data_IF_143285184047
#
_entry.id   IF_143285184047
#
_cell.length_a   1.000
_cell.length_b   1.000
_cell.length_c   1.000
_cell.angle_alpha   90.00
_cell.angle_beta   90.00
_cell.angle_gamma   90.00
#
_symmetry.space_group_name_H-M   'P 1'
#
loop_
_entity.id
_entity.type
_entity.pdbx_description
1 polymer ?
#
# COMPACT_ATOMS: atom_id res chain seq x y z
N UNK A 1 -2.28 -5.17 4.00
CA UNK A 1 -1.92 -5.34 4.85
C UNK A 1 -1.08 -4.89 6.36
N UNK A 2 0.26 -5.24 6.32
CA UNK A 2 0.84 -4.52 7.15
C UNK A 2 0.88 -2.54 7.26
N UNK A 3 0.42 -2.28 5.74
CA UNK A 3 0.13 -1.12 5.72
C UNK A 3 -1.01 -0.30 6.51
N UNK A 4 -1.89 -0.78 7.14
CA UNK A 4 -2.89 -0.43 7.62
C UNK A 4 -2.73 0.06 9.12
N UNK A 5 -1.86 -0.77 9.26
CA UNK A 5 -1.46 -0.69 10.62
C UNK A 5 -1.17 1.28 11.10
N UNK A 6 -1.27 1.68 12.09
CA UNK A 6 -0.45 3.10 12.43
C UNK A 6 0.62 2.91 13.46
N UNK A 7 0.94 1.62 14.26
CA UNK A 7 1.82 1.34 14.88
C UNK A 7 3.49 0.72 14.28
N UNK A 8 3.11 0.38 12.90
CA UNK A 8 4.47 0.12 12.20
C UNK A 8 4.82 1.31 11.24
N UNK A 9 6.03 1.52 11.41
CA UNK A 9 6.37 2.38 10.12
C UNK A 9 7.49 1.41 8.61
N UNK A 10 6.65 1.00 7.75
CA UNK A 10 6.94 0.53 6.62
C UNK A 10 7.98 1.59 5.80
N UNK A 11 9.09 1.10 5.54
CA UNK A 11 9.78 1.62 4.37
C UNK A 11 9.24 1.96 3.26
N UNK A 12 8.72 3.09 2.87
CA UNK A 12 8.80 3.30 1.37
C UNK A 12 9.65 2.69 0.14
N UNK A 13 9.05 2.45 -1.34
CA UNK A 13 9.48 1.98 -2.13
C UNK A 13 10.69 3.10 -2.72
N UNK A 14 10.35 3.94 -2.41
CA UNK A 14 11.14 5.25 -3.09
C UNK A 14 12.50 5.22 -1.79
N UNK A 15 12.13 5.17 -0.72
CA UNK A 15 13.72 4.54 0.13
C UNK A 15 14.44 3.81 -0.23
N UNK A 16 13.69 2.77 -0.15
CA UNK A 16 14.02 1.23 -0.77
C UNK A 16 15.30 1.35 -2.30
N UNK A 17 14.53 2.47 -3.49
CA UNK A 17 15.48 2.47 -4.22
C UNK A 17 16.64 3.44 -4.38
N UNK A 18 16.27 4.26 -3.71
CA UNK A 18 17.47 5.25 -3.50
C UNK A 18 18.78 4.52 -2.39
N UNK A 19 17.97 3.80 -1.62
CA UNK A 19 19.32 3.08 -0.95
C UNK A 19 19.95 1.90 -1.95
N UNK A 20 19.15 1.07 -3.04
CA UNK A 20 19.94 0.19 -3.96
C UNK A 20 20.56 1.26 -4.65
N UNK A 21 20.47 2.28 -5.38
CA UNK A 21 21.17 3.30 -6.03
C UNK A 21 23.00 3.47 -5.09
N UNK A 22 22.74 3.79 -3.66
CA UNK A 22 23.87 4.04 -2.70
C UNK A 22 24.31 2.66 -3.18
N UNK A 23 23.71 1.62 -3.05
CA UNK A 23 24.48 -0.42 -3.27
C UNK A 23 24.47 -0.54 -3.66
N UNK A 24 25.14 0.46 -5.38
CA UNK A 24 25.46 0.22 -6.47
C UNK A 24 25.16 -0.50 -7.14
N UNK A 25 23.44 -1.45 -6.64
CA UNK A 25 22.48 -1.81 -7.08
C UNK A 25 21.42 -1.40 -8.27
N UNK A 26 21.05 -2.46 -9.22
CA UNK A 26 19.54 -1.74 -10.07
C UNK A 26 18.66 -1.67 -9.24
N UNK A 27 18.01 -0.18 -9.19
CA UNK A 27 16.70 0.38 -8.47
C UNK A 27 15.64 -1.11 -8.59
N UNK A 28 15.55 -1.56 -9.59
CA UNK A 28 14.76 -2.78 -9.79
C UNK A 28 15.04 -4.09 -9.44
N UNK A 29 16.55 -4.49 -8.75
CA UNK A 29 17.08 -5.59 -7.90
C UNK A 29 16.15 -6.70 -7.10
N UNK A 30 15.78 -7.76 -7.35
CA UNK A 30 15.00 -8.86 -6.36
C UNK A 30 15.12 -8.36 -4.83
N UNK A 31 14.39 -7.75 -3.88
CA UNK A 31 14.47 -8.31 -2.57
C UNK A 31 15.26 -9.56 -2.16
N UNK A 32 16.40 -10.13 -2.33
CA UNK A 32 16.65 -11.23 -1.58
C UNK A 32 16.45 -10.70 0.05
N UNK A 33 16.48 -12.19 0.82
CA UNK A 33 16.51 -11.82 2.28
C UNK A 33 17.67 -10.97 2.51
N UNK A 34 18.80 -11.39 1.90
CA UNK A 34 20.17 -10.45 2.04
C UNK A 34 20.37 -9.67 1.65
N UNK A 35 19.57 -8.95 0.39
CA UNK A 35 19.49 -7.56 0.03
C UNK A 35 18.60 -7.02 0.90
N UNK A 36 17.53 -7.35 1.36
CA UNK A 36 16.54 -6.86 2.24
C UNK A 36 17.43 -6.49 3.55
N UNK A 37 17.84 -7.15 4.46
CA UNK A 37 18.56 -7.06 5.32
C UNK A 37 19.52 -5.96 5.26
N UNK A 38 20.45 -5.86 4.45
CA UNK A 38 21.43 -4.75 3.73
C UNK A 38 20.78 -3.67 4.26
N UNK A 39 19.51 -3.67 3.34
CA UNK A 39 18.90 -2.26 2.77
C UNK A 39 18.43 -1.61 4.37
N UNK A 40 17.71 -2.82 5.06
CA UNK A 40 16.88 -2.20 6.15
C UNK A 40 18.35 -2.24 7.52
N UNK A 41 19.37 -2.57 7.10
CA UNK A 41 20.68 -2.32 8.49
C UNK A 41 20.88 -0.76 8.14
N UNK A 42 20.95 -0.49 6.95
CA UNK A 42 21.37 0.89 5.98
C UNK A 42 20.37 1.78 6.07
N UNK A 43 19.33 1.90 6.60
CA UNK A 43 18.16 2.66 6.94
C UNK A 43 17.52 2.25 8.28
N UNK A 44 18.44 2.40 9.36
CA UNK A 44 18.28 1.84 10.88
C UNK A 44 16.78 1.20 10.89
N UNK A 45 16.22 0.17 9.88
CA UNK A 45 14.96 0.16 10.33
C UNK A 45 15.19 -1.62 11.46
N UNK A 46 14.47 -1.81 11.89
CA UNK A 46 14.44 -3.11 13.14
C UNK A 46 14.22 -4.47 12.17
N UNK A 47 13.97 -4.37 11.77
CA UNK A 47 13.26 -6.48 11.09
C UNK A 47 12.54 -5.80 9.77
N UNK A 48 12.97 -7.09 9.04
CA UNK A 48 12.46 -7.58 7.63
C UNK A 48 11.63 -7.93 7.38
N UNK A 49 10.36 -8.25 6.72
CA UNK A 49 8.92 -9.23 6.70
C UNK A 49 9.56 -10.09 5.41
N UNK A 50 9.74 -10.80 5.60
CA UNK A 50 10.30 -11.82 4.44
C UNK A 50 8.55 -13.12 4.55
N UNK A 51 8.29 -13.10 3.30
CA UNK A 51 7.32 -14.07 2.36
C UNK A 51 7.75 -15.51 1.86
N UNK A 52 7.11 -16.22 2.13
CA UNK A 52 7.01 -17.73 1.13
C UNK A 52 5.50 -18.08 1.11
N UNK A 53 5.45 -18.79 -0.49
CA UNK A 53 4.72 -19.46 -0.75
C UNK A 53 4.59 -20.94 -1.40
N UNK A 54 4.18 -22.01 -0.55
CA UNK A 54 4.48 -22.92 -1.01
C UNK A 54 3.42 -23.96 -1.45
N UNK A 55 3.54 -24.58 -2.67
CA UNK A 55 2.01 -25.90 -3.52
C UNK A 55 2.39 -26.51 -2.37
N UNK A 56 1.37 -27.58 -1.74
CA UNK A 56 1.31 -29.31 -1.12
C UNK A 56 0.15 -29.52 -1.42
N UNK A 57 -0.11 -30.41 -2.96
CA UNK A 57 -1.08 -30.80 -3.33
C UNK A 57 -1.97 -29.73 -4.08
N UNK A 58 -3.12 -29.90 -3.09
CA UNK A 58 -4.52 -28.82 -3.85
C UNK A 58 -3.89 -27.84 -2.43
N UNK A 59 -2.94 -27.96 -1.70
CA UNK A 59 -3.52 -26.75 -0.75
C UNK A 59 -1.98 -25.70 -0.87
N UNK A 60 -2.02 -24.32 -0.78
CA UNK A 60 -1.55 -23.74 -0.71
C UNK A 60 -0.55 -23.57 0.79
N UNK A 61 0.66 -23.14 1.56
CA UNK A 61 1.41 -22.49 2.30
C UNK A 61 2.13 -21.55 2.47
N UNK A 62 1.70 -20.49 3.42
CA UNK A 62 1.95 -18.94 3.46
C UNK A 62 3.00 -18.70 4.52
N UNK A 63 4.03 -18.83 4.38
CA UNK A 63 4.99 -18.37 5.49
C UNK A 63 5.13 -16.59 5.60
N UNK A 64 5.36 -16.28 7.13
CA UNK A 64 5.38 -14.91 7.24
C UNK A 64 6.40 -15.02 8.17
N UNK A 65 7.76 -14.30 8.13
CA UNK A 65 8.96 -14.48 9.04
C UNK A 65 9.47 -13.10 9.21
N UNK A 66 9.69 -12.31 10.57
CA UNK A 66 10.25 -11.28 10.87
C UNK A 66 11.25 -11.46 11.14
N UNK A 67 12.09 -11.09 10.46
CA UNK A 67 13.51 -10.88 11.03
C UNK A 67 14.41 -9.44 10.82
N UNK A 68 15.08 -9.67 12.38
CA UNK A 68 16.06 -8.46 13.17
C UNK A 68 17.00 -8.15 12.07
N UNK A 69 16.87 -7.20 11.57
CA UNK A 69 17.72 -6.39 10.70
C UNK A 69 19.62 -6.77 10.85
N UNK A 70 19.39 -6.36 12.43
CA UNK A 70 21.23 -6.85 12.78
C UNK A 70 21.90 -7.90 12.80
N UNK A 71 20.89 -9.05 13.03
CA UNK A 71 21.51 -10.46 13.12
C UNK A 71 20.77 -11.54 11.83
N UNK A 72 19.87 -11.33 11.29
CA UNK A 72 19.09 -11.82 10.74
C UNK A 72 18.09 -13.15 11.74
N UNK A 73 18.10 -13.24 12.61
CA UNK A 73 17.59 -13.98 13.63
C UNK A 73 15.95 -13.77 13.21
N UNK A 74 14.79 -14.68 13.18
CA UNK A 74 13.65 -14.66 13.39
C UNK A 74 13.19 -14.31 14.84
N UNK A 75 12.58 -12.89 14.98
CA UNK A 75 12.32 -12.10 16.11
C UNK A 75 10.87 -13.35 16.13
N UNK A 76 9.74 -13.85 14.77
CA UNK A 76 8.67 -14.26 14.81
C UNK A 76 8.44 -15.00 13.80
N UNK A 77 7.40 -15.96 13.73
CA UNK A 77 7.44 -16.07 12.39
C UNK A 77 5.40 -16.61 12.58
N UNK A 78 4.69 -16.53 11.72
CA UNK A 78 3.64 -17.20 11.26
C UNK A 78 3.49 -18.25 9.72
N UNK A 79 2.30 -19.13 10.23
CA UNK A 79 2.22 -20.31 8.85
C UNK A 79 0.48 -20.23 8.89
N UNK A 80 0.24 -19.59 7.49
CA UNK A 80 -1.26 -20.10 7.29
C UNK A 80 -1.33 -20.60 5.80
N UNK A 81 -2.74 -21.42 5.80
CA UNK A 81 -2.75 -22.33 5.14
C UNK A 81 -3.91 -22.38 4.06
N UNK A 82 -4.06 -21.89 2.86
CA UNK A 82 -4.91 -21.71 1.94
C UNK A 82 -5.00 -23.19 1.08
N UNK A 83 -6.78 -23.65 1.06
CA UNK A 83 -7.18 -24.89 0.12
C UNK A 83 -6.96 -24.76 -1.07
N UNK A 84 -6.86 -23.44 -1.91
CA UNK A 84 -7.19 -22.91 -3.02
C UNK A 84 -6.74 -21.96 -3.35
N UNK A 85 -6.23 -21.61 -4.93
CA UNK A 85 -5.57 -20.19 -5.16
C UNK A 85 -6.65 -18.97 -4.73
N UNK A 86 -7.79 -19.11 -5.05
CA UNK A 86 -8.73 -18.18 -4.36
C UNK A 86 -8.26 -17.59 -2.94
N UNK A 87 -8.54 -18.47 -2.23
CA UNK A 87 -8.72 -18.47 -0.58
C UNK A 87 -6.94 -17.78 0.10
N UNK A 88 -6.45 -17.80 -1.23
CA UNK A 88 -4.48 -17.35 -0.79
C UNK A 88 -4.56 -15.69 0.01
N UNK A 89 -5.36 -14.86 -0.87
CA UNK A 89 -5.41 -13.62 0.01
C UNK A 89 -5.83 -13.61 1.60
N UNK A 90 -6.86 -14.45 1.23
CA UNK A 90 -7.35 -14.46 2.38
C UNK A 90 -6.98 -14.66 4.34
N UNK A 91 -6.10 -15.57 3.18
CA UNK A 91 -4.99 -16.74 4.57
C UNK A 91 -3.89 -15.68 4.76
N UNK A 92 -3.43 -14.81 3.71
CA UNK A 92 -2.46 -14.14 3.60
C UNK A 92 -2.83 -12.58 4.30
N UNK A 93 -3.94 -12.61 4.56
CA UNK A 93 -4.67 -11.31 4.76
C UNK A 93 -4.71 -11.35 7.32
N UNK A 94 -5.35 -12.68 7.07
CA UNK A 94 -5.07 -13.37 8.72
C UNK A 94 -3.60 -14.07 9.05
N UNK A 95 -2.54 -14.04 8.21
CA UNK A 95 -1.30 -14.23 8.42
C UNK A 95 -0.63 -12.80 9.08
N UNK A 96 -1.27 -11.99 8.10
CA UNK A 96 -0.27 -10.43 8.32
C UNK A 96 -0.92 -9.55 9.65
N UNK A 97 -2.53 -10.09 10.10
CA UNK A 97 -2.99 -9.90 11.10
C UNK A 97 -2.53 -10.30 12.43
N UNK A 98 -2.41 -11.82 12.38
CA UNK A 98 -1.83 -12.63 13.67
C UNK A 98 -0.08 -11.80 13.78
N UNK A 99 0.46 -11.55 12.59
CA UNK A 99 1.93 -11.04 13.12
C UNK A 99 2.17 -9.91 13.36
N UNK A 100 1.02 -9.15 12.95
CA UNK A 100 0.84 -7.67 14.03
C UNK A 100 0.98 -7.71 14.88
N UNK A 101 0.15 -8.60 15.75
CA UNK A 101 -0.19 -9.19 16.59
C UNK A 101 1.64 -9.47 17.68
N UNK A 102 1.68 -10.13 17.08
CA UNK A 102 2.71 -11.20 17.71
C UNK A 102 4.22 -9.68 17.80
N UNK A 103 4.13 -8.82 16.60
CA UNK A 103 5.46 -7.51 16.74
C UNK A 103 4.84 -6.39 17.94
N UNK A 104 3.83 -6.71 18.37
CA UNK A 104 3.36 -5.88 19.56
C UNK A 104 2.40 -4.84 19.10
N UNK A 105 1.61 -4.87 17.84
CA UNK A 105 0.42 -4.24 17.90
C UNK A 105 -0.70 -4.72 18.79
N UNK A 106 -1.48 -3.87 19.33
CA UNK A 106 -2.85 -3.94 20.43
C UNK A 106 -4.06 -4.56 19.35
N UNK A 107 -4.66 -5.57 20.26
CA UNK A 107 -5.76 -6.13 19.66
C UNK A 107 -6.69 -5.19 19.41
N UNK A 108 -6.90 -4.30 20.23
CA UNK A 108 -8.19 -3.14 20.14
C UNK A 108 -7.76 -2.04 18.56
N UNK A 109 -6.23 -2.11 18.34
CA UNK A 109 -5.79 -1.52 17.23
C UNK A 109 -6.07 -2.62 16.41
N UNK A 110 -5.50 -3.84 16.09
CA UNK A 110 -5.93 -4.66 14.61
C UNK A 110 -7.43 -4.77 14.68
N UNK A 111 -7.77 -4.66 15.81
CA UNK A 111 -9.66 -4.77 15.54
C UNK A 111 -10.15 -3.60 14.89
N UNK A 112 -9.67 -2.23 15.26
CA UNK A 112 -10.09 -1.21 14.30
C UNK A 112 -10.10 -1.04 13.26
N UNK A 113 -8.58 -0.97 12.90
CA UNK A 113 -7.94 -1.37 11.69
C UNK A 113 -7.68 -2.05 10.28
N UNK A 114 -8.00 -3.44 11.30
CA UNK A 114 -7.70 -4.64 10.39
C UNK A 114 -9.48 -5.05 9.51
N UNK A 115 -8.87 -4.43 8.13
CA UNK A 115 -9.64 -4.66 7.13
C UNK A 115 -9.41 -5.68 5.92
N UNK A 116 -10.05 -6.61 6.16
CA UNK A 116 -10.31 -7.43 4.89
C UNK A 116 -9.31 -7.54 3.75
N UNK A 117 -8.57 -7.62 3.20
CA UNK A 117 -7.81 -7.33 2.17
C UNK A 117 -8.92 -7.41 1.03
N UNK A 118 -9.86 -8.35 0.89
CA UNK A 118 -10.99 -8.27 -0.37
C UNK A 118 -12.36 -6.97 -0.14
N UNK A 119 -12.06 -6.68 1.05
CA UNK A 119 -12.85 -5.31 1.47
C UNK A 119 -12.25 -4.28 0.94
N UNK A 120 -10.66 -4.16 1.29
CA UNK A 120 -10.56 -3.00 1.32
C UNK A 120 -9.61 -2.68 0.05
N UNK A 121 -9.12 -3.52 -1.10
CA UNK A 121 -8.80 -3.87 -2.38
C UNK A 121 -9.57 -4.31 -3.12
N UNK A 122 -9.19 -5.81 -3.63
CA UNK A 122 -9.84 -6.96 -4.49
C UNK A 122 -9.77 -8.45 -3.84
N UNK A 123 -10.65 -9.17 -4.54
CA UNK A 123 -10.80 -10.52 -4.27
C UNK A 123 -10.43 -10.75 -5.36
N UNK A 124 -9.60 -10.60 -6.74
CA UNK A 124 -8.98 -10.72 -7.59
C UNK A 124 -7.55 -10.47 -7.20
N UNK A 125 -6.74 -12.04 -7.80
CA UNK A 125 -5.49 -11.67 -7.78
C UNK A 125 -4.86 -11.00 -9.29
N UNK A 126 -5.79 -11.84 -10.38
CA UNK A 126 -5.64 -10.80 -11.26
C UNK A 126 -5.43 -9.18 -11.08
N UNK A 127 -6.25 -8.85 -10.70
CA UNK A 127 -6.63 -7.47 -10.52
C UNK A 127 -5.89 -6.82 -9.41
N UNK A 128 -5.30 -7.54 -8.54
CA UNK A 128 -4.45 -6.86 -7.26
C UNK A 128 -3.03 -7.15 -7.83
N UNK A 129 -2.46 -8.11 -9.18
CA UNK A 129 -1.00 -8.18 -9.34
C UNK A 129 -1.09 -6.73 -10.90
N UNK A 130 -2.18 -6.22 -11.37
CA UNK A 130 -1.94 -5.27 -11.87
C UNK A 130 -2.56 -4.16 -11.56
N UNK A 131 -2.62 -4.20 -10.25
CA UNK A 131 -2.33 -2.91 -9.59
C UNK A 131 -1.36 -2.79 -8.74
N UNK A 132 -0.64 -3.67 -8.08
CA UNK A 132 0.63 -3.52 -7.89
C UNK A 132 1.50 -3.43 -9.32
N UNK A 133 1.65 -3.68 -10.32
CA UNK A 133 2.62 -3.78 -11.34
C UNK A 133 1.98 -2.08 -12.01
N UNK A 134 0.78 -1.05 -11.78
CA UNK A 134 0.52 -0.36 -12.08
C UNK A 134 1.05 0.59 -10.94
N UNK A 135 1.16 0.75 -9.37
CA UNK A 135 1.81 1.05 -8.71
C UNK A 135 3.14 1.38 -8.72
N UNK A 136 3.64 0.07 -9.03
CA UNK A 136 5.46 0.24 -9.32
C UNK A 136 5.88 0.90 -10.26
N UNK A 137 4.81 0.79 -11.92
CA UNK A 137 5.13 1.87 -13.03
C UNK A 137 4.91 3.11 -12.16
N UNK A 138 4.09 3.51 -11.28
CA UNK A 138 4.04 4.91 -10.80
C UNK A 138 4.65 5.72 -10.25
N UNK A 139 5.05 4.63 -9.20
CA UNK A 139 5.67 5.24 -8.04
C UNK A 139 7.63 5.50 -8.36
N UNK A 140 7.80 3.94 -8.88
CA UNK A 140 9.52 3.85 -9.16
C UNK A 140 10.01 4.18 -10.47
N UNK A 141 9.02 4.40 -11.68
CA UNK A 141 9.52 4.50 -13.15
C UNK A 141 9.13 5.70 -13.38
N UNK A 142 8.07 6.49 -12.82
CA UNK A 142 7.13 7.94 -13.28
C UNK A 142 6.55 7.37 -14.69
N UNK A 143 6.34 6.23 -14.74
CA UNK A 143 5.44 5.94 -15.99
C UNK A 143 4.10 6.02 -16.21
N UNK A 144 3.61 7.03 -16.13
CA UNK A 144 2.48 7.34 -15.59
C UNK A 144 1.08 6.71 -17.04
N UNK A 145 1.72 7.13 -17.89
CA UNK A 145 1.14 6.10 -19.29
C UNK A 145 1.11 4.58 -18.96
N UNK A 146 2.31 4.06 -18.75
CA UNK A 146 1.84 2.85 -18.26
C UNK A 146 1.23 2.50 -17.20
N UNK A 147 1.74 2.86 -15.98
CA UNK A 147 0.46 2.52 -14.97
C UNK A 147 -0.91 3.06 -15.82
N UNK A 148 -1.58 3.80 -15.91
CA UNK A 148 -2.76 4.24 -16.64
C UNK A 148 -3.03 2.52 -17.22
N UNK A 149 -3.06 2.26 -18.10
CA UNK A 149 -2.91 1.26 -18.75
C UNK A 149 -3.06 -0.28 -17.52
N UNK A 150 -1.98 -0.09 -16.27
CA UNK A 150 -2.13 -1.02 -15.73
C UNK A 150 -3.63 -1.07 -14.62
N UNK A 151 -3.87 0.08 -14.03
CA UNK A 151 -5.11 0.62 -13.38
C UNK A 151 -6.50 0.23 -13.95
N UNK A 152 -6.52 0.27 -15.33
CA UNK A 152 -7.56 -0.13 -16.28
C UNK A 152 -7.68 -1.34 -16.45
N UNK A 153 -6.72 -1.96 -16.68
CA UNK A 153 -7.07 -3.31 -15.97
C UNK A 153 -7.44 -3.77 -14.51
N UNK A 154 -6.84 -3.63 -13.85
CA UNK A 154 -7.21 -3.91 -12.48
C UNK A 154 -9.00 -3.51 -12.52
N UNK A 155 -9.33 -2.34 -12.75
CA UNK A 155 -10.58 -2.13 -12.76
C UNK A 155 -11.62 -3.18 -13.75
N UNK A 156 -10.91 -3.40 -15.11
CA UNK A 156 -11.77 -3.97 -15.64
C UNK A 156 -11.94 -5.44 -15.14
N UNK A 157 -11.33 -6.01 -14.46
CA UNK A 157 -11.23 -7.19 -13.06
C UNK A 157 -12.11 -7.36 -12.23
N UNK A 158 -12.07 -6.07 -11.57
CA UNK A 158 -12.57 -5.59 -10.63
C UNK A 158 -13.07 -4.09 -10.35
N UNK A 159 -14.44 -4.52 -10.81
CA UNK A 159 -15.03 -2.54 -10.93
C UNK A 159 -15.18 -1.89 -9.58
N UNK A 160 -14.46 -2.79 -8.35
CA UNK A 160 -15.06 -2.03 -7.23
C UNK A 160 -13.85 -1.71 -6.35
N UNK A 161 -12.58 -2.07 -7.38
CA UNK A 161 -11.37 -1.35 -6.60
C UNK A 161 -11.39 0.03 -6.86
N UNK A 162 -11.97 0.76 -5.44
CA UNK A 162 -11.75 1.92 -5.18
C UNK A 162 -9.85 2.93 -5.22
N UNK A 163 -9.12 2.08 -4.63
CA UNK A 163 -7.65 2.12 -4.34
C UNK A 163 -6.86 2.87 -6.26
N UNK A 164 -7.51 1.23 -7.32
CA UNK A 164 -7.21 1.49 -8.39
C UNK A 164 -7.39 2.90 -9.20
N UNK A 165 -9.03 2.88 -9.04
CA UNK A 165 -9.32 4.22 -9.78
C UNK A 165 -8.96 5.76 -8.79
N UNK A 166 -8.27 5.73 -7.78
CA UNK A 166 -7.54 6.72 -7.12
C UNK A 166 -6.73 6.63 -7.65
N UNK A 167 -5.52 6.02 -8.16
CA UNK A 167 -4.45 5.73 -8.39
C UNK A 167 -4.14 6.38 -10.00
N UNK A 168 -5.63 5.88 -10.44
CA UNK A 168 -6.06 6.34 -11.97
C UNK A 168 -6.17 7.63 -12.11
N UNK A 169 -7.11 8.34 -11.03
CA UNK A 169 -7.01 9.76 -10.67
C UNK A 169 -5.50 10.47 -10.65
N UNK A 170 -4.70 10.37 -10.03
CA UNK A 170 -3.41 10.32 -9.52
C UNK A 170 -2.51 10.71 -11.08
N UNK A 171 -2.19 9.18 -12.16
CA UNK A 171 -1.79 9.70 -12.58
C UNK A 171 -2.38 10.23 -13.76
N UNK A 172 -3.89 10.65 -14.07
CA UNK A 172 -4.25 11.50 -14.77
C UNK A 172 -3.70 13.34 -14.49
N UNK A 173 -3.95 13.43 -13.26
CA UNK A 173 -3.38 14.47 -13.07
C UNK A 173 -2.29 14.51 -13.55
N UNK A 174 -1.15 13.87 -12.97
CA UNK A 174 0.37 14.48 -13.22
C UNK A 174 0.02 13.98 -15.19
N UNK A 175 -0.19 13.77 -15.76
CA UNK A 175 -0.58 13.70 -17.18
C UNK A 175 -1.03 15.12 -17.75
N UNK A 176 -1.57 15.62 -16.83
CA UNK A 176 -2.45 17.25 -17.38
C UNK A 176 -3.69 16.95 -17.93
N UNK A 177 -4.23 15.42 -17.54
CA UNK A 177 -5.92 15.16 -17.74
C UNK A 177 -7.26 15.10 -16.99
N UNK A 178 -6.99 16.83 -16.33
CA UNK A 178 -8.21 17.19 -15.39
C UNK A 178 -9.16 16.17 -15.63
N UNK A 179 -9.84 16.37 -16.29
CA UNK A 179 -11.22 15.84 -16.57
C UNK A 179 -11.18 13.87 -16.25
N UNK A 180 -10.12 13.44 -16.58
CA UNK A 180 -10.06 12.22 -16.33
C UNK A 180 -9.99 11.66 -14.85
N UNK A 181 -9.18 12.55 -14.53
CA UNK A 181 -8.50 12.76 -13.05
C UNK A 181 -9.91 12.95 -12.10
N UNK A 182 -10.54 13.75 -12.30
CA UNK A 182 -11.84 14.01 -11.49
C UNK A 182 -12.65 12.98 -11.53
N UNK A 183 -13.18 12.66 -13.16
CA UNK A 183 -14.25 11.05 -13.03
C UNK A 183 -13.60 10.19 -12.46
N UNK A 184 -12.39 9.34 -12.55
CA UNK A 184 -11.77 8.45 -12.10
C UNK A 184 -11.62 8.19 -10.15
N UNK A 185 -11.13 9.79 -9.51
CA UNK A 185 -11.57 10.26 -8.27
C UNK A 185 -12.63 10.10 -7.50
N UNK A 186 -13.26 10.94 -8.27
CA UNK A 186 -15.11 10.71 -7.82
C UNK A 186 -15.53 9.44 -7.94
N UNK A 187 -15.33 8.73 -8.75
CA UNK A 187 -15.70 6.91 -8.79
C UNK A 187 -15.11 6.12 -7.81
N UNK A 188 -13.51 6.23 -7.17
CA UNK A 188 -12.86 6.00 -6.41
C UNK A 188 -13.75 6.35 -4.62
N UNK A 189 -14.05 8.09 -4.76
CA UNK A 189 -14.88 8.36 -3.42
C UNK A 189 -16.18 7.73 -3.64
N UNK A 190 -16.71 7.46 -4.23
CA UNK A 190 -18.20 6.63 -4.15
C UNK A 190 -18.08 4.90 -3.98
N UNK A 191 -16.77 4.36 -3.82
CA UNK A 191 -16.71 3.25 -3.62
C UNK A 191 -16.13 3.16 -1.70
N UNK A 192 -16.01 3.98 -1.03
CA UNK A 192 -15.23 4.28 -0.03
C UNK A 192 -15.69 3.53 1.04
N UNK A 193 -16.54 2.81 1.45
CA UNK A 193 -17.23 1.99 2.19
C UNK A 193 -16.49 0.67 1.64
N UNK A 194 -15.45 0.98 0.65
CA UNK A 194 -14.71 -0.73 0.63
C UNK A 194 -13.23 -0.45 0.34
N UNK A 195 -13.22 0.32 1.41
CA UNK A 195 -11.31 1.03 2.05
C UNK A 195 -11.14 0.73 3.33
N UNK A 196 -9.96 0.35 3.52
CA UNK A 196 -8.92 0.48 4.61
C UNK A 196 -9.23 2.09 5.27
N UNK A 197 -8.83 2.37 6.13
CA UNK A 197 -8.74 3.66 6.96
C UNK A 197 -7.88 4.36 6.28
N UNK A 198 -6.64 4.24 6.24
CA UNK A 198 -5.72 4.19 5.40
C UNK A 198 -6.26 5.02 3.69
N UNK A 199 -6.90 4.44 3.45
CA UNK A 199 -7.25 4.53 2.04
C UNK A 199 -8.31 5.38 2.10
N UNK A 200 -9.12 5.63 2.89
CA UNK A 200 -10.31 6.54 3.02
C UNK A 200 -9.69 7.66 3.03
N UNK A 201 -9.20 7.46 3.58
CA UNK A 201 -7.86 9.08 3.97
C UNK A 201 -7.50 9.69 2.39
N UNK A 202 -6.78 9.18 1.78
CA UNK A 202 -6.29 9.07 0.94
C UNK A 202 -7.36 9.64 -0.17
N UNK A 203 -8.08 8.98 -0.36
CA UNK A 203 -9.16 9.11 -1.70
C UNK A 203 -10.31 10.39 -1.16
N UNK A 204 -10.16 10.68 -0.17
CA UNK A 204 -11.50 11.10 0.64
C UNK A 204 -10.33 12.84 0.23
N UNK A 205 -9.25 12.87 1.00
CA UNK A 205 -8.06 14.16 0.79
C UNK A 205 -8.10 14.60 -0.98
N UNK A 206 -7.59 14.11 -1.99
CA UNK A 206 -7.56 13.92 -3.22
C UNK A 206 -9.06 14.53 -3.97
N UNK A 207 -10.01 13.50 -3.52
CA UNK A 207 -11.49 14.22 -3.98
C UNK A 207 -11.43 15.94 -3.54
N UNK A 208 -11.64 16.40 -2.00
CA UNK A 208 -11.56 17.18 -1.69
C UNK A 208 -10.98 18.63 -2.76
N UNK A 209 -9.54 17.75 -2.56
CA UNK A 209 -7.99 18.91 -3.49
C UNK A 209 -8.46 18.61 -4.82
N UNK A 210 -8.90 17.86 -5.63
CA UNK A 210 -8.65 17.79 -7.11
C UNK A 210 -9.88 17.87 -7.69
N UNK A 211 -11.12 17.50 -6.98
CA UNK A 211 -12.46 17.28 -7.46
C UNK A 211 -13.56 18.50 -7.41
N UNK A 212 -13.78 18.43 -5.82
CA UNK A 212 -14.02 19.62 -5.52
C UNK A 212 -13.74 20.99 -5.27
N UNK A 213 -12.57 21.12 -5.12
CA UNK A 213 -11.81 22.48 -4.62
C UNK A 213 -12.21 22.95 -3.97
N UNK A 214 -12.76 22.30 -2.35
CA UNK A 214 -12.96 22.55 -0.73
C UNK A 214 -11.49 22.09 -0.33
N UNK A 215 -10.55 23.26 -0.46
CA UNK A 215 -9.19 23.01 0.09
C UNK A 215 -9.73 22.83 1.73
N UNK A 216 -9.97 23.51 2.67
CA UNK A 216 -10.84 23.19 3.90
C UNK A 216 -10.65 21.50 4.53
N UNK A 217 -11.57 21.23 3.25
CA UNK A 217 -11.94 19.79 4.07
C UNK A 217 -10.69 19.01 3.20
N UNK A 218 -10.47 19.17 2.39
CA UNK A 218 -8.82 18.27 2.28
C UNK A 218 -7.91 18.42 2.94
N UNK A 219 -7.77 19.66 3.36
CA UNK A 219 -6.79 20.19 4.87
C UNK A 219 -7.11 19.36 6.39
N UNK A 220 -8.59 19.06 6.60
CA UNK A 220 -9.35 18.24 7.57
C UNK A 220 -8.95 16.34 7.24
N UNK A 221 -8.79 16.30 6.24
CA UNK A 221 -8.64 14.55 5.60
C UNK A 221 -7.24 14.53 5.73
N UNK A 222 -5.74 15.16 5.44
CA UNK A 222 -5.15 15.20 5.52
C UNK A 222 -4.43 15.67 6.81
N UNK A 223 -4.79 16.48 7.55
CA UNK A 223 -4.63 16.65 9.24
C UNK A 223 -4.60 14.87 9.69
N UNK A 224 -5.82 14.71 9.73
CA UNK A 224 -6.64 13.24 10.02
C UNK A 224 -5.72 12.48 10.01
N UNK A 225 -4.90 12.27 8.37
CA UNK A 225 -4.33 11.35 8.03
C UNK A 225 -3.04 11.58 8.90
N UNK A 226 -2.20 12.68 8.97
CA UNK A 226 -0.99 13.06 9.91
C UNK A 226 -1.12 12.06 11.39
N UNK A 227 -2.37 12.40 11.75
CA UNK A 227 -2.84 12.41 13.15
C UNK A 227 -2.84 10.69 13.35
N UNK A 228 -3.39 9.95 12.21
CA UNK A 228 -3.81 8.32 12.03
C UNK A 228 -2.36 7.87 11.74
N UNK A 229 -1.50 8.16 10.75
CA UNK A 229 -0.56 7.49 9.99
C UNK A 229 0.73 8.75 10.29
N UNK A 230 1.35 8.83 11.32
CA UNK A 230 2.30 9.94 11.34
C UNK A 230 3.77 9.61 10.40
N UNK A 231 3.68 8.50 9.66
CA UNK A 231 4.30 8.18 9.07
C UNK A 231 4.39 8.36 7.74
N UNK A 232 3.25 8.67 7.12
CA UNK A 232 2.90 8.43 5.45
C UNK A 232 3.44 9.74 5.53
N UNK A 233 4.83 10.40 4.97
CA UNK A 233 4.86 11.41 4.35
C UNK A 233 4.42 12.03 3.49
N UNK A 234 3.44 11.27 2.56
CA UNK A 234 2.51 11.53 1.69
C UNK A 234 1.52 12.98 1.87
N UNK A 235 1.06 12.40 3.35
CA UNK A 235 0.01 13.42 4.22
C UNK A 235 0.56 14.75 4.19
N UNK A 236 1.74 14.74 4.38
CA UNK A 236 2.36 15.95 4.62
C UNK A 236 2.89 17.16 3.67
N UNK A 237 3.12 16.17 2.33
CA UNK A 237 3.81 16.75 1.32
C UNK A 237 2.09 17.20 0.50
N UNK A 238 0.87 16.73 0.99
CA UNK A 238 0.29 17.26 -0.09
C UNK A 238 -0.78 18.01 0.67
N UNK A 239 -0.26 17.79 1.95
CA UNK A 239 -1.00 19.09 2.77
C UNK A 239 -0.12 20.57 2.71
N UNK A 240 1.38 20.25 2.36
CA UNK A 240 2.03 21.71 2.26
C UNK A 240 1.42 22.15 1.30
N UNK A 241 0.90 21.11 -0.39
CA UNK A 241 0.46 21.85 -1.40
C UNK A 241 -0.96 22.81 -0.95
N UNK A 242 -1.57 22.36 -0.06
CA UNK A 242 -3.04 23.00 0.34
C UNK A 242 -2.86 23.98 1.32
N UNK A 243 -1.89 23.91 2.14
CA UNK A 243 -1.60 25.41 2.71
C UNK A 243 -0.80 26.37 1.94
N UNK A 244 -0.22 25.77 0.67
CA UNK A 244 0.75 27.00 -0.39
C UNK A 244 -0.62 27.76 -0.89
N UNK A 245 -1.52 26.83 -1.46
CA UNK A 245 -3.01 27.75 -2.32
C UNK A 245 -3.76 28.52 -1.03
N UNK A 246 -3.91 28.24 0.16
CA UNK A 246 -4.75 28.74 0.97
C UNK A 246 -4.05 30.12 1.48
N UNK A 247 -3.03 30.20 1.92
CA UNK A 247 -2.05 31.25 2.00
C UNK A 247 -1.76 31.32 3.41
#
# INVERSE_FOLDING_TARGET
>A
QLEQSPYFNLISDSQIAQTLRLMEQPDNARLTNDLARQICQRLGATAVIAGSIANLGSQYVLGLSALKCSTGETLTEEQVTADSKSQVLAALAQGASELRGKLGESFSSIRQFDVPLEQATTSSLEALQAFTLGRKAMVQQEDYASAVTLFERAISLDPSFAMAYASLGTCYNNLNEPAKAAENTTKAYQLLDRTSEREKLYITSHFYQFVNGDLLKAEQAYDLGTETYPQDVANYINLSDVYSVLG
#
